data_IF_863451203283
#
_entry.id   IF_863451203283
#
_cell.length_a   1.000
_cell.length_b   1.000
_cell.length_c   1.000
_cell.angle_alpha   90.00
_cell.angle_beta   90.00
_cell.angle_gamma   90.00
#
_symmetry.space_group_name_H-M   'P 1'
#
loop_
_entity.id
_entity.type
_entity.pdbx_description
1 polymer ?
#
# COMPACT_ATOMS: atom_id res chain seq x y z
N UNK A 1 17.52 -20.76 3.04
CA UNK A 1 16.69 -19.93 2.51
C UNK A 1 17.09 -18.54 1.22
N UNK A 2 15.74 -18.66 0.59
CA UNK A 2 16.08 -17.70 -0.97
C UNK A 2 16.33 -16.51 -0.37
N UNK A 3 17.25 -15.83 -0.64
CA UNK A 3 18.02 -14.42 -0.06
C UNK A 3 16.92 -13.48 -1.08
N UNK A 4 16.53 -12.48 -0.55
CA UNK A 4 14.96 -11.19 -1.31
C UNK A 4 16.22 -10.55 -2.46
N UNK A 5 15.30 -10.63 -2.98
CA UNK A 5 15.08 -9.77 -4.55
C UNK A 5 15.08 -8.38 -4.38
N UNK A 6 14.46 -7.79 -3.93
CA UNK A 6 13.84 -6.68 -3.75
C UNK A 6 12.98 -6.29 -1.97
N UNK A 7 14.07 -5.31 -1.71
CA UNK A 7 13.37 -5.50 0.33
C UNK A 7 12.48 -4.12 0.00
N UNK A 8 11.34 -4.22 0.87
CA UNK A 8 10.59 -2.77 0.71
C UNK A 8 10.40 -2.46 1.69
N UNK A 9 11.05 -1.29 2.42
CA UNK A 9 11.11 -0.48 3.86
C UNK A 9 10.39 0.38 3.76
N UNK A 10 9.40 0.09 5.40
CA UNK A 10 7.85 0.89 5.42
C UNK A 10 9.30 2.06 6.79
N UNK A 11 9.33 3.38 6.59
CA UNK A 11 9.67 3.89 7.32
C UNK A 11 8.66 4.85 8.89
N UNK A 12 9.45 5.17 9.70
CA UNK A 12 8.55 6.37 10.60
C UNK A 12 8.13 7.32 9.49
N UNK A 13 6.96 8.38 10.53
CA UNK A 13 7.22 9.88 9.80
C UNK A 13 8.07 10.67 9.86
N UNK A 14 8.81 10.20 11.23
CA UNK A 14 10.24 10.68 11.95
C UNK A 14 11.31 10.08 11.96
N UNK A 15 12.18 9.76 11.38
CA UNK A 15 13.24 9.01 11.56
C UNK A 15 13.74 8.97 13.07
N UNK A 16 13.80 10.03 13.66
CA UNK A 16 14.91 10.76 15.00
C UNK A 16 13.70 10.37 15.98
N UNK A 17 12.33 9.97 15.43
CA UNK A 17 11.64 10.16 17.18
C UNK A 17 11.91 9.70 18.00
N UNK A 18 12.93 8.75 18.35
CA UNK A 18 13.52 8.60 19.49
C UNK A 18 14.43 9.02 20.56
N UNK A 19 14.80 10.10 19.75
CA UNK A 19 16.27 11.12 20.10
C UNK A 19 15.58 12.26 20.45
N UNK A 20 14.60 13.18 19.71
CA UNK A 20 13.95 14.18 20.12
C UNK A 20 12.15 14.46 20.24
N UNK A 21 12.26 15.08 21.39
CA UNK A 21 10.67 15.38 21.48
C UNK A 21 10.06 15.60 20.33
N UNK A 22 9.14 15.01 19.62
CA UNK A 22 8.34 15.40 18.70
C UNK A 22 6.71 15.68 19.31
N UNK A 23 6.89 16.83 19.08
CA UNK A 23 5.10 17.75 18.70
C UNK A 23 4.42 17.02 17.66
N UNK A 24 3.50 15.78 17.91
CA UNK A 24 2.61 15.49 16.56
C UNK A 24 1.81 16.36 16.56
N UNK A 25 1.58 16.91 15.53
CA UNK A 25 0.04 17.97 15.47
C UNK A 25 -0.81 17.12 14.96
N UNK A 26 -1.91 17.61 14.56
CA UNK A 26 -3.44 17.27 14.58
C UNK A 26 -3.31 16.02 13.17
N UNK A 27 -2.34 15.25 12.80
CA UNK A 27 -2.04 14.20 11.95
C UNK A 27 -2.53 12.96 12.70
N UNK A 28 -2.54 13.39 14.11
CA UNK A 28 -2.60 12.14 14.40
C UNK A 28 -3.64 11.07 14.72
N UNK A 29 -5.14 11.77 14.28
CA UNK A 29 -6.49 11.12 14.78
C UNK A 29 -7.24 10.33 13.18
N UNK A 30 -6.58 9.87 12.75
CA UNK A 30 -6.87 8.78 11.49
C UNK A 30 -6.26 7.88 11.24
N UNK A 31 -6.85 6.47 11.50
CA UNK A 31 -6.72 4.81 10.86
C UNK A 31 -5.29 4.93 11.42
N UNK A 32 -5.55 3.31 12.28
CA UNK A 32 -4.84 2.35 13.72
C UNK A 32 -3.47 2.78 14.36
N UNK A 33 -2.93 4.11 13.44
CA UNK A 33 -1.53 4.10 13.53
C UNK A 33 -1.01 5.04 14.98
N UNK A 34 -0.04 4.78 15.71
CA UNK A 34 0.13 5.81 16.32
C UNK A 34 0.66 7.26 15.95
N UNK A 35 1.43 8.48 16.62
CA UNK A 35 1.87 9.29 15.65
C UNK A 35 3.09 9.06 15.09
N UNK A 36 3.77 8.20 14.81
CA UNK A 36 4.64 7.24 14.31
C UNK A 36 4.43 6.99 13.05
N UNK A 37 3.16 6.97 12.27
CA UNK A 37 2.58 6.13 11.17
C UNK A 37 2.97 5.08 10.91
N UNK A 38 3.00 3.66 11.77
CA UNK A 38 3.52 2.47 11.63
C UNK A 38 2.64 1.93 10.80
N UNK A 39 1.86 1.94 10.05
CA UNK A 39 0.91 1.64 9.40
C UNK A 39 1.32 1.33 8.12
N UNK A 40 1.90 0.53 7.56
CA UNK A 40 2.25 0.12 5.92
C UNK A 40 1.32 0.45 5.05
N UNK A 41 1.56 1.19 4.03
CA UNK A 41 0.36 0.65 2.71
C UNK A 41 0.11 -0.18 2.20
N UNK A 42 -0.86 -0.80 2.13
CA UNK A 42 -1.35 -2.20 1.44
C UNK A 42 -0.64 -2.75 -0.11
N UNK A 43 -0.67 -1.63 -0.81
CA UNK A 43 -0.04 -1.58 -2.09
C UNK A 43 1.83 -2.15 -2.13
N UNK A 44 2.08 -2.26 -0.65
CA UNK A 44 3.12 -3.25 -0.35
C UNK A 44 3.16 -4.93 -0.16
N UNK A 45 1.84 -5.39 0.30
CA UNK A 45 1.23 -6.28 -0.10
C UNK A 45 1.09 -6.32 -1.45
N UNK A 46 0.36 -6.14 -2.25
CA UNK A 46 -0.14 -6.16 -3.72
C UNK A 46 1.46 -6.37 -4.18
N UNK A 47 1.95 -4.82 -4.39
CA UNK A 47 3.63 -5.35 -5.19
C UNK A 47 4.70 -6.82 -4.86
N UNK A 48 4.49 -7.08 -3.08
CA UNK A 48 4.90 -8.22 -3.15
C UNK A 48 4.56 -9.36 -3.86
N UNK A 49 3.04 -9.59 -3.26
CA UNK A 49 2.25 -10.62 -3.75
C UNK A 49 2.35 -10.91 -5.37
N UNK A 50 2.58 -9.91 -6.44
CA UNK A 50 2.45 -9.91 -7.78
C UNK A 50 4.22 -10.50 -7.66
N UNK A 51 5.13 -9.59 -7.77
CA UNK A 51 6.49 -10.16 -7.41
C UNK A 51 6.97 -11.50 -7.36
N UNK A 52 6.40 -12.01 -6.38
CA UNK A 52 6.96 -13.31 -5.98
C UNK A 52 6.09 -14.55 -6.96
N UNK A 53 4.59 -13.90 -7.26
CA UNK A 53 4.20 -14.29 -8.65
C UNK A 53 4.85 -14.77 -9.94
N UNK A 54 6.11 -13.55 -10.12
CA UNK A 54 6.60 -13.56 -11.43
C UNK A 54 7.79 -14.19 -10.55
N UNK A 55 8.27 -14.72 -9.95
CA UNK A 55 9.12 -14.99 -9.18
C UNK A 55 10.38 -14.27 -8.93
N UNK A 56 10.04 -12.91 -8.37
CA UNK A 56 11.23 -12.12 -7.80
C UNK A 56 10.36 -11.85 -6.15
N UNK A 57 11.47 -13.07 -5.73
CA UNK A 57 11.32 -12.66 -3.78
C UNK A 57 11.40 -11.92 -3.64
N UNK A 58 10.58 -10.92 -3.04
CA UNK A 58 10.73 -9.85 -2.23
C UNK A 58 10.16 -10.11 -0.78
N UNK A 59 10.87 -8.93 0.27
CA UNK A 59 10.26 -9.00 1.77
C UNK A 59 10.08 -7.55 2.20
N UNK A 60 8.65 -7.80 2.65
CA UNK A 60 8.77 -6.48 3.52
C UNK A 60 9.36 -6.47 4.51
N UNK A 61 9.73 -5.26 5.54
CA UNK A 61 10.20 -4.94 6.65
C UNK A 61 9.64 -3.51 6.71
N UNK A 62 8.81 -3.17 7.90
CA UNK A 62 7.90 -2.27 8.77
C UNK A 62 9.33 -1.67 9.96
N UNK A 63 10.06 -0.85 9.38
CA UNK A 63 11.06 -0.47 10.35
C UNK A 63 10.29 0.62 11.52
N UNK A 64 9.12 1.40 11.06
CA UNK A 64 8.73 1.76 12.10
C UNK A 64 7.94 1.47 13.36
N UNK A 65 7.11 0.14 12.87
CA UNK A 65 6.96 -0.51 13.90
C UNK A 65 8.16 -1.75 14.53
N UNK A 66 9.09 -1.63 14.09
CA UNK A 66 10.39 -2.33 14.76
C UNK A 66 10.72 -1.53 15.65
N UNK A 67 10.77 -0.26 15.31
CA UNK A 67 11.14 1.06 15.96
C UNK A 67 10.61 1.51 17.31
N UNK A 68 9.43 1.36 17.30
CA UNK A 68 8.13 1.12 18.15
C UNK A 68 8.11 0.20 19.20
N UNK A 69 8.54 -1.20 18.78
CA UNK A 69 8.48 -2.18 19.79
C UNK A 69 9.09 -2.72 20.21
N UNK A 70 10.81 -2.56 19.82
CA UNK A 70 11.63 -2.93 19.96
C UNK A 70 12.59 -2.15 20.62
N UNK A 71 13.15 -1.29 21.91
CA UNK A 71 13.77 0.06 22.00
C UNK A 71 15.04 0.05 21.27
N UNK A 72 15.60 -1.25 21.48
CA UNK A 72 17.28 -1.79 21.39
C UNK A 72 17.72 -2.24 19.70
N UNK A 73 16.37 -1.67 19.22
CA UNK A 73 16.85 -2.54 17.60
C UNK A 73 17.24 -0.99 16.86
N UNK A 74 18.72 -1.72 16.61
CA UNK A 74 19.58 -0.82 15.85
C UNK A 74 19.44 -1.02 14.09
N UNK A 75 18.66 0.02 13.52
CA UNK A 75 18.08 0.02 12.19
C UNK A 75 19.36 0.18 11.39
N UNK A 76 20.58 0.33 11.64
CA UNK A 76 21.65 0.78 10.72
C UNK A 76 22.37 -0.87 10.61
N UNK A 77 22.82 -1.53 11.73
CA UNK A 77 22.88 -2.58 12.35
C UNK A 77 22.06 -4.07 11.27
N UNK A 78 21.06 -3.52 11.61
CA UNK A 78 20.24 -4.71 11.05
C UNK A 78 20.33 -4.18 9.08
N UNK A 79 19.81 -3.14 8.26
CA UNK A 79 20.22 -3.09 7.56
C UNK A 79 21.32 -3.36 6.66
N UNK A 80 22.56 -2.91 7.54
CA UNK A 80 24.10 -3.90 6.96
C UNK A 80 23.88 -5.04 6.59
N UNK A 81 23.13 -6.06 7.17
CA UNK A 81 23.14 -7.27 6.60
C UNK A 81 22.15 -7.80 5.69
N UNK A 82 21.64 -6.75 5.28
CA UNK A 82 20.81 -7.19 4.00
C UNK A 82 21.41 -6.70 2.61
N UNK A 83 21.51 -7.51 1.33
CA UNK A 83 22.26 -7.48 0.36
C UNK A 83 21.11 -8.23 -0.73
N UNK A 84 20.27 -7.00 -0.83
CA UNK A 84 19.21 -7.30 -2.34
C UNK A 84 19.71 -6.39 -3.54
N UNK A 85 18.66 -6.95 -4.40
CA UNK A 85 19.19 -5.91 -5.90
C UNK A 85 18.64 -5.00 -5.66
N UNK A 86 17.73 -4.49 -4.94
CA UNK A 86 16.93 -3.05 -4.73
C UNK A 86 16.38 -2.93 -3.36
N UNK A 87 16.24 -1.87 -3.12
CA UNK A 87 15.44 -1.39 -2.10
C UNK A 87 14.55 -0.71 -2.54
N UNK A 88 13.09 -0.88 -1.59
CA UNK A 88 12.06 -0.19 -1.89
C UNK A 88 11.59 0.84 -0.85
N UNK A 89 11.29 1.91 -0.90
CA UNK A 89 10.95 2.66 0.55
C UNK A 89 9.49 3.16 -0.15
N UNK A 90 8.36 3.26 0.63
CA UNK A 90 6.86 4.50 0.32
C UNK A 90 7.32 5.53 0.72
N UNK A 91 6.63 6.40 0.32
CA UNK A 91 6.30 7.62 0.34
C UNK A 91 4.85 7.61 0.16
N UNK A 92 3.83 6.92 0.92
CA UNK A 92 2.28 6.89 0.21
C UNK A 92 1.68 8.20 0.77
N UNK A 93 2.01 8.52 2.12
CA UNK A 93 1.72 9.67 2.67
C UNK A 93 2.47 10.75 2.77
N UNK A 94 2.12 11.79 3.10
CA UNK A 94 3.10 13.23 3.03
C UNK A 94 4.22 13.21 4.38
N UNK A 95 3.40 12.55 5.33
CA UNK A 95 3.72 12.63 7.05
C UNK A 95 5.18 11.68 6.94
N UNK A 96 5.32 10.87 6.17
CA UNK A 96 6.58 10.13 6.15
C UNK A 96 8.08 10.61 4.70
N UNK A 97 7.40 12.09 4.76
CA UNK A 97 8.92 12.41 3.64
C UNK A 97 10.20 12.49 4.09
N UNK A 98 9.89 13.07 5.31
CA UNK A 98 11.19 12.86 6.20
C UNK A 98 11.93 11.65 6.72
N UNK A 99 11.23 10.60 7.04
CA UNK A 99 11.66 9.33 7.69
C UNK A 99 12.01 8.09 6.03
N UNK A 100 11.28 8.55 5.60
CA UNK A 100 11.36 7.37 4.16
C UNK A 100 12.70 8.53 3.72
N UNK A 101 13.25 9.70 3.58
CA UNK A 101 14.26 10.42 2.64
C UNK A 101 15.66 9.70 3.65
N UNK A 102 15.79 10.10 5.26
CA UNK A 102 16.14 9.59 5.99
C UNK A 102 16.80 8.32 5.95
N UNK A 103 15.77 7.37 5.89
CA UNK A 103 15.89 6.02 5.78
C UNK A 103 16.46 5.32 4.66
N UNK A 104 16.44 6.00 3.34
CA UNK A 104 17.12 6.21 1.98
C UNK A 104 18.57 6.62 1.82
N UNK A 105 18.60 7.29 2.58
CA UNK A 105 19.72 8.18 2.99
C UNK A 105 20.85 6.96 3.51
N UNK A 106 20.71 6.27 4.74
CA UNK A 106 20.64 5.82 5.51
C UNK A 106 21.52 4.44 4.70
N UNK A 107 20.26 3.66 3.39
CA UNK A 107 20.35 2.62 3.17
C UNK A 107 21.68 2.89 1.90
N UNK A 108 21.56 3.70 1.38
CA UNK A 108 22.67 4.89 0.57
C UNK A 108 24.17 4.76 1.23
N UNK A 109 24.47 5.24 2.46
CA UNK A 109 25.35 4.90 3.08
C UNK A 109 26.18 3.80 3.64
N UNK A 110 25.20 2.68 3.79
CA UNK A 110 25.66 1.45 4.07
C UNK A 110 25.87 0.50 2.99
N UNK A 111 25.16 0.64 1.77
CA UNK A 111 24.90 0.22 0.17
C UNK A 111 25.00 1.05 -0.82
N UNK A 112 26.26 1.93 -1.21
CA UNK A 112 26.06 2.84 -2.27
C UNK A 112 25.80 2.08 -3.80
N UNK A 113 26.04 1.07 -4.13
CA UNK A 113 25.89 0.69 -5.22
C UNK A 113 24.42 0.01 -5.46
N UNK A 114 23.76 -0.11 -4.28
CA UNK A 114 22.21 -0.80 -4.44
C UNK A 114 21.28 0.22 -4.67
N UNK A 115 20.20 -0.03 -5.56
CA UNK A 115 19.52 1.03 -5.70
C UNK A 115 18.61 1.49 -4.93
N UNK A 116 17.94 2.28 -4.87
CA UNK A 116 16.65 2.80 -3.69
C UNK A 116 15.61 3.26 -5.07
N UNK A 117 14.30 2.89 -4.95
CA UNK A 117 13.15 3.04 -5.22
C UNK A 117 12.29 3.49 -4.27
N UNK A 118 11.46 4.67 -4.69
CA UNK A 118 10.60 5.27 -4.04
C UNK A 118 9.34 4.51 -5.22
N UNK A 119 7.78 4.78 -3.91
CA UNK A 119 6.93 4.85 -4.64
C UNK A 119 5.50 4.87 -3.78
N UNK A 120 4.36 5.23 -4.22
CA UNK A 120 3.09 5.61 -3.72
C UNK A 120 2.65 6.99 -3.72
N UNK A 121 1.63 7.56 -3.24
CA UNK A 121 0.67 8.99 -3.44
C UNK A 121 1.24 9.91 -3.75
N UNK A 122 1.86 9.81 -2.57
CA UNK A 122 3.20 11.13 -2.38
C UNK A 122 4.55 11.17 -3.39
N UNK A 123 5.10 9.59 -3.48
CA UNK A 123 6.30 10.27 -4.34
C UNK A 123 5.48 10.35 -5.97
N UNK A 124 4.58 9.78 -6.25
CA UNK A 124 3.77 10.07 -7.87
C UNK A 124 3.74 11.38 -7.82
N UNK A 125 2.97 12.32 -6.76
CA UNK A 125 3.02 13.40 -6.81
C UNK A 125 4.09 15.03 -7.12
N UNK A 126 5.13 14.16 -5.52
CA UNK A 126 6.34 14.90 -5.87
C UNK A 126 7.62 14.28 -6.48
N UNK A 127 7.04 13.48 -7.47
CA UNK A 127 8.41 12.81 -8.33
C UNK A 127 9.39 13.67 -8.78
N UNK A 128 9.43 14.53 -9.57
CA UNK A 128 10.39 15.78 -9.72
C UNK A 128 11.76 16.00 -8.68
N UNK A 129 10.82 16.30 -7.36
CA UNK A 129 11.35 16.65 -6.44
C UNK A 129 12.45 15.27 -6.09
N UNK A 130 11.79 14.93 -5.79
CA UNK A 130 12.13 13.39 -4.65
C UNK A 130 13.41 12.54 -5.84
N UNK A 131 13.01 13.09 -6.93
CA UNK A 131 14.40 12.04 -8.13
C UNK A 131 15.29 13.12 -7.78
N UNK A 132 15.49 14.42 -7.61
CA UNK A 132 16.52 15.13 -7.20
C UNK A 132 17.47 14.39 -6.15
N UNK A 133 16.96 14.08 -5.22
CA UNK A 133 18.08 13.45 -3.74
C UNK A 133 18.83 12.61 -3.96
N UNK A 134 19.76 12.87 -4.17
CA UNK A 134 21.28 12.00 -3.88
C UNK A 134 21.56 10.34 -3.97
N UNK A 135 19.78 10.21 -2.55
CA UNK A 135 19.55 9.15 -2.00
C UNK A 135 18.42 8.18 -3.09
N UNK A 136 18.32 8.90 -4.37
CA UNK A 136 17.04 8.03 -4.75
C UNK A 136 17.48 7.87 -6.39
N UNK A 137 17.34 6.49 -6.77
CA UNK A 137 17.73 6.90 -7.99
C UNK A 137 16.37 6.53 -9.10
N UNK A 138 15.14 5.57 -8.18
CA UNK A 138 14.20 5.69 -9.36
C UNK A 138 12.98 5.96 -8.27
N UNK A 139 12.03 6.55 -9.10
CA UNK A 139 10.43 6.84 -8.29
C UNK A 139 9.29 6.08 -9.32
N UNK A 140 8.84 4.96 -8.81
CA UNK A 140 7.75 4.35 -9.64
C UNK A 140 5.85 5.24 -9.28
N UNK A 141 5.79 5.49 -10.41
CA UNK A 141 4.09 6.75 -10.48
C UNK A 141 3.66 5.73 -10.51
N UNK A 142 2.40 6.54 -10.00
CA UNK A 142 1.18 6.12 -10.18
C UNK A 142 0.28 4.92 -8.92
N UNK A 143 -0.91 5.10 -9.23
CA UNK A 143 -1.98 4.13 -8.05
C UNK A 143 -2.13 2.46 -8.57
N UNK A 144 -1.21 1.92 -9.64
CA UNK A 144 -0.83 0.71 -10.13
C UNK A 144 0.21 0.56 -10.46
N UNK A 145 1.35 0.09 -9.76
CA UNK A 145 2.52 0.01 -9.70
C UNK A 145 3.33 -1.71 -9.80
N UNK A 146 2.27 -2.15 -9.92
CA UNK A 146 2.92 -3.65 -9.23
C UNK A 146 3.78 -4.12 -10.71
N UNK A 147 3.04 -3.94 -11.69
CA UNK A 147 3.76 -4.50 -13.15
C UNK A 147 4.79 -3.74 -13.73
N UNK A 148 4.73 -1.95 -13.49
CA UNK A 148 6.18 -1.51 -13.64
C UNK A 148 7.34 -1.26 -12.66
N UNK A 149 6.98 -1.79 -11.36
CA UNK A 149 7.88 -2.39 -10.81
C UNK A 149 8.48 -3.45 -10.85
N UNK A 150 7.58 -4.63 -11.55
CA UNK A 150 7.90 -5.82 -11.94
C UNK A 150 9.66 -5.28 -13.45
N UNK A 151 8.95 -4.83 -14.03
CA UNK A 151 9.63 -4.46 -15.19
C UNK A 151 11.11 -3.69 -14.48
N UNK A 152 10.96 -3.25 -13.68
CA UNK A 152 11.98 -2.36 -13.72
C UNK A 152 13.05 -3.57 -12.31
N UNK A 153 12.40 -4.49 -11.89
CA UNK A 153 13.01 -5.20 -11.15
C UNK A 153 14.01 -6.47 -12.18
N UNK A 154 12.78 -6.55 -13.17
CA UNK A 154 13.72 -7.29 -14.20
C UNK A 154 15.20 -6.54 -15.14
N UNK A 155 14.80 -5.40 -15.01
CA UNK A 155 15.90 -4.60 -15.55
C UNK A 155 16.88 -4.39 -14.26
N UNK A 156 16.84 -4.37 -13.65
CA UNK A 156 18.10 -4.42 -12.48
C UNK A 156 18.82 -5.65 -12.51
N UNK A 157 17.75 -6.83 -12.63
CA UNK A 157 18.56 -8.02 -12.29
C UNK A 157 19.36 -8.45 -13.76
N UNK A 158 19.07 -7.99 -14.71
CA UNK A 158 20.00 -8.17 -16.18
C UNK A 158 20.81 -6.86 -16.44
N UNK A 159 20.96 -5.69 -15.71
CA UNK A 159 21.42 -4.50 -16.03
C UNK A 159 21.22 -4.13 -17.38
N UNK A 160 20.15 -3.80 -17.63
CA UNK A 160 19.37 -3.79 -18.55
C UNK A 160 18.73 -2.05 -18.48
N UNK A 161 18.94 -1.71 -19.57
CA UNK A 161 17.99 -0.31 -19.91
C UNK A 161 16.57 -0.17 -19.20
N UNK A 162 15.87 1.03 -18.82
CA UNK A 162 15.22 1.48 -18.26
C UNK A 162 14.36 2.50 -18.85
N UNK A 163 14.67 2.69 -19.70
CA UNK A 163 13.87 4.02 -20.59
C UNK A 163 12.80 3.69 -21.00
N UNK A 164 12.37 2.40 -21.56
CA UNK A 164 10.85 1.97 -21.75
C UNK A 164 10.31 1.31 -20.53
N UNK A 165 10.49 1.78 -19.29
CA UNK A 165 9.65 0.88 -18.32
C UNK A 165 8.51 2.24 -17.89
N UNK A 166 7.24 1.39 -17.88
CA UNK A 166 6.25 2.85 -17.82
C UNK A 166 6.14 3.06 -16.20
N UNK A 167 5.76 4.80 -16.17
CA UNK A 167 5.59 4.78 -15.22
C UNK A 167 6.53 5.56 -14.31
N UNK A 168 8.19 5.27 -14.68
CA UNK A 168 9.40 5.15 -13.91
C UNK A 168 9.61 6.78 -14.27
N UNK A 169 10.08 7.55 -12.84
CA UNK A 169 11.22 8.62 -13.21
C UNK A 169 12.31 7.81 -13.06
N UNK A 170 13.59 8.59 -13.44
CA UNK A 170 14.78 7.73 -13.06
C UNK A 170 16.29 9.25 -13.28
N UNK A 171 16.98 8.45 -12.75
CA UNK A 171 18.74 9.31 -13.84
C UNK A 171 19.43 8.73 -14.12
N UNK A 172 19.62 9.17 -15.44
CA UNK A 172 21.11 8.46 -15.85
C UNK A 172 22.57 8.53 -15.41
N UNK A 173 23.44 7.92 -15.93
CA UNK A 173 25.10 8.22 -15.55
C UNK A 173 25.84 9.58 -15.15
N UNK A 174 24.62 10.51 -15.49
CA UNK A 174 25.16 11.60 -15.52
C UNK A 174 24.54 12.63 -14.10
N UNK A 175 23.56 11.80 -13.92
CA UNK A 175 22.56 12.48 -12.66
C UNK A 175 21.58 13.55 -13.04
N UNK A 176 21.38 13.06 -13.99
CA UNK A 176 19.96 14.20 -15.07
C UNK A 176 18.82 12.99 -14.71
N UNK A 177 17.58 13.72 -14.69
CA UNK A 177 16.19 13.14 -14.11
C UNK A 177 15.89 13.33 -15.88
N UNK A 178 15.19 12.01 -15.52
CA UNK A 178 14.39 11.43 -16.77
C UNK A 178 12.62 10.84 -16.08
N UNK A 179 11.56 11.28 -17.14
CA UNK A 179 10.49 11.06 -16.71
C UNK A 179 9.78 10.08 -17.83
N UNK A 180 9.64 8.68 -17.69
CA UNK A 180 9.18 7.72 -18.70
C UNK A 180 7.70 7.95 -18.72
N UNK A 181 6.73 8.11 -19.54
CA UNK A 181 5.05 8.01 -19.68
C UNK A 181 4.67 7.54 -18.60
N UNK A 182 3.43 7.88 -18.14
CA UNK A 182 2.43 7.34 -17.18
C UNK A 182 1.11 6.81 -18.03
N UNK A 183 2.05 5.56 -18.50
CA UNK A 183 1.00 5.09 -19.28
C UNK A 183 0.35 3.27 -18.58
N UNK A 184 1.11 2.94 -17.89
CA UNK A 184 0.59 1.52 -17.04
C UNK A 184 -0.38 2.22 -16.32
N UNK A 185 -1.76 2.09 -16.93
CA UNK A 185 -2.90 2.66 -15.68
C UNK A 185 -3.99 1.67 -15.93
N UNK A 186 -4.02 0.34 -15.95
CA UNK A 186 -5.11 -0.41 -15.97
C UNK A 186 -6.54 -0.42 -15.68
N UNK A 187 -7.63 -0.55 -16.24
CA UNK A 187 -9.30 -0.60 -16.27
C UNK A 187 -9.58 -1.46 -15.48
N UNK A 188 -8.68 -2.95 -15.31
CA UNK A 188 -9.26 -3.61 -14.11
C UNK A 188 -8.09 -3.91 -13.05
N UNK A 189 -8.83 -4.42 -11.78
CA UNK A 189 -7.89 -4.95 -11.20
C UNK A 189 -7.78 -6.69 -10.72
N UNK A 190 -8.34 -6.95 -11.56
CA UNK A 190 -8.98 -8.58 -11.58
C UNK A 190 -7.40 -9.67 -11.63
N UNK A 191 -6.72 -8.96 -12.09
CA UNK A 191 -5.13 -9.52 -12.25
C UNK A 191 -4.28 -8.93 -11.52
N UNK A 192 -4.81 -8.22 -10.36
CA UNK A 192 -3.65 -7.69 -9.75
C UNK A 192 -4.11 -8.53 -8.10
N UNK A 193 -3.49 -9.85 -8.01
CA UNK A 193 -3.62 -10.44 -6.47
C UNK A 193 -3.22 -9.60 -5.23
N UNK A 194 -3.84 -9.67 -4.74
CA UNK A 194 -4.13 -9.20 -3.20
C UNK A 194 -3.58 -10.63 -2.70
N UNK A 195 -2.57 -10.94 -2.35
CA UNK A 195 -2.68 -11.95 -2.12
C UNK A 195 -1.95 -11.90 -0.29
N UNK A 196 -3.53 -11.79 0.55
CA UNK A 196 -3.23 -11.59 1.68
C UNK A 196 -2.90 -13.14 2.93
N UNK A 197 -2.32 -13.74 1.83
CA UNK A 197 -1.77 -14.76 2.69
C UNK A 197 -0.62 -14.52 2.83
N UNK A 198 0.56 -13.23 1.93
CA UNK A 198 1.48 -12.53 1.79
C UNK A 198 2.39 -12.78 3.27
N UNK A 199 1.28 -12.01 3.90
CA UNK A 199 2.06 -11.89 5.32
C UNK A 199 2.31 -12.76 6.28
N UNK A 200 1.50 -14.00 6.35
CA UNK A 200 2.12 -15.24 6.84
C UNK A 200 2.76 -15.81 6.31
N UNK A 201 3.16 -16.15 5.04
CA UNK A 201 4.25 -17.01 4.45
C UNK A 201 5.42 -16.16 4.65
N UNK A 202 5.61 -14.64 4.67
CA UNK A 202 6.48 -14.03 4.72
C UNK A 202 7.11 -14.03 6.27
N UNK A 203 6.10 -14.37 7.37
CA UNK A 203 6.11 -14.02 8.36
C UNK A 203 7.09 -15.96 8.81
N UNK A 204 6.48 -16.59 8.38
CA UNK A 204 7.30 -18.07 8.05
C UNK A 204 8.77 -18.20 7.11
N UNK A 205 8.82 -17.69 6.53
CA UNK A 205 9.84 -17.23 5.39
C UNK A 205 11.10 -16.69 6.28
N UNK A 206 10.72 -14.99 6.57
CA UNK A 206 11.62 -14.92 7.22
C UNK A 206 11.68 -14.67 8.99
N UNK A 207 10.80 -15.33 9.35
CA UNK A 207 10.98 -15.73 10.65
C UNK A 207 10.53 -13.93 11.72
N UNK A 208 10.19 -13.77 11.06
CA UNK A 208 9.94 -12.40 11.36
C UNK A 208 8.67 -11.56 11.57
N UNK A 209 7.77 -11.60 12.46
CA UNK A 209 6.72 -11.40 12.97
C UNK A 209 6.78 -9.84 13.18
N UNK A 210 7.43 -8.97 13.98
CA UNK A 210 7.27 -7.91 14.04
C UNK A 210 7.39 -6.69 12.88
N UNK A 211 8.55 -7.63 12.16
CA UNK A 211 8.95 -7.12 10.82
C UNK A 211 7.87 -7.22 9.81
N UNK A 212 6.47 -7.78 9.97
CA UNK A 212 5.72 -8.20 9.02
C UNK A 212 4.11 -7.48 9.33
N UNK A 213 4.05 -7.47 10.74
CA UNK A 213 2.69 -6.97 11.49
C UNK A 213 2.46 -5.49 10.48
N UNK A 214 1.31 -4.91 10.09
CA UNK A 214 1.01 -3.85 9.49
C UNK A 214 0.97 -2.86 10.84
N UNK A 215 0.64 -2.62 11.78
CA UNK A 215 0.63 -1.76 13.39
C UNK A 215 0.94 -2.88 14.64
N UNK A 216 1.05 -1.81 15.52
CA UNK A 216 1.57 -2.01 16.85
C UNK A 216 1.14 -3.33 17.37
N UNK A 217 -0.50 -2.74 17.29
CA UNK A 217 -1.52 -3.51 17.90
C UNK A 217 -2.65 -4.37 17.07
N UNK A 218 -1.95 -4.89 15.76
CA UNK A 218 -2.39 -5.90 15.07
C UNK A 218 -2.78 -7.61 15.32
N UNK A 219 -2.12 -7.69 16.89
CA UNK A 219 -2.31 -8.67 16.85
C UNK A 219 -3.32 -9.11 17.97
N UNK A 220 -3.73 -7.89 18.51
CA UNK A 220 -4.99 -7.66 19.47
C UNK A 220 -6.58 -7.20 18.67
N UNK A 221 -6.23 -6.40 17.80
CA UNK A 221 -7.18 -6.23 16.72
C UNK A 221 -6.71 -6.65 15.34
N UNK A 222 -6.90 -7.53 14.70
CA UNK A 222 -6.27 -8.15 13.62
C UNK A 222 -7.34 -7.87 11.86
N UNK A 223 -7.50 -6.21 12.35
CA UNK A 223 -8.44 -5.75 10.91
C UNK A 223 -7.59 -5.96 9.91
N UNK A 224 -8.48 -6.42 9.22
CA UNK A 224 -7.93 -6.34 7.64
C UNK A 224 -8.67 -5.34 6.53
N UNK A 225 -8.06 -4.75 5.69
CA UNK A 225 -8.71 -3.97 4.30
C UNK A 225 -8.73 -4.99 3.26
N UNK A 226 -9.96 -4.71 2.64
CA UNK A 226 -9.66 -5.01 0.92
C UNK A 226 -10.24 -3.70 0.27
N UNK A 227 -9.74 -3.94 -1.23
CA UNK A 227 -10.36 -3.08 -1.44
C UNK A 227 -11.21 -3.02 -2.90
N UNK A 228 -12.42 -1.92 -2.86
CA UNK A 228 -12.95 -2.54 -4.01
C UNK A 228 -12.76 -2.01 -5.82
N UNK A 229 -12.10 -0.73 -5.32
CA UNK A 229 -11.15 -0.17 -6.48
C UNK A 229 -9.64 0.41 -6.50
N UNK A 230 -9.51 0.89 -7.53
CA UNK A 230 -8.81 2.27 -7.27
C UNK A 230 -9.08 3.73 -8.67
N UNK A 231 -9.13 4.60 -7.62
CA UNK A 231 -9.71 5.47 -8.13
C UNK A 231 -10.85 6.02 -7.50
N UNK A 232 -11.53 7.23 -7.81
CA UNK A 232 -12.85 7.27 -7.36
C UNK A 232 -13.86 8.35 -8.15
N UNK A 233 -15.04 8.55 -7.90
CA UNK A 233 -16.28 8.84 -8.71
C UNK A 233 -16.79 10.40 -8.32
N UNK A 234 -15.78 10.51 -6.51
CA UNK A 234 -16.30 11.83 -6.46
C UNK A 234 -15.13 12.53 -6.30
N UNK A 235 -15.57 14.17 -6.30
CA UNK A 235 -14.40 15.37 -6.16
C UNK A 235 -14.12 16.15 -5.28
N UNK A 236 -14.08 15.07 -4.00
CA UNK A 236 -13.88 15.91 -2.38
C UNK A 236 -12.77 17.25 -2.76
N UNK A 237 -12.91 17.99 -2.39
CA UNK A 237 -12.01 19.04 -2.54
C UNK A 237 -11.16 19.21 -2.00
N UNK A 238 -11.10 18.32 -0.33
CA UNK A 238 -9.87 18.35 0.66
C UNK A 238 -8.84 16.87 -0.01
N UNK A 239 -9.44 16.32 -0.86
CA UNK A 239 -9.17 15.00 -0.80
C UNK A 239 -8.12 14.81 -2.05
N UNK A 240 -6.58 14.22 -1.08
CA UNK A 240 -5.75 13.83 -2.54
C UNK A 240 -6.24 12.92 -3.44
N UNK A 241 -7.26 11.93 -3.02
CA UNK A 241 -7.52 10.79 -3.86
C UNK A 241 -9.02 10.78 -4.61
N UNK A 242 -9.01 11.96 -4.72
CA UNK A 242 -10.68 12.77 -5.58
C UNK A 242 -10.00 12.15 -7.41
N UNK A 243 -11.74 12.15 -7.68
CA UNK A 243 -11.59 11.57 -9.31
C UNK A 243 -10.75 13.18 -9.97
N UNK A 244 -10.16 13.96 -9.60
CA UNK A 244 -10.01 15.00 -10.00
C UNK A 244 -8.18 15.01 -9.91
N UNK A 245 -8.08 14.25 -8.77
CA UNK A 245 -6.72 14.10 -8.57
C UNK A 245 -5.86 12.67 -9.24
N UNK A 246 -6.77 11.92 -8.97
CA UNK A 246 -6.68 10.53 -9.68
C UNK A 246 -6.45 10.27 -11.40
N UNK A 247 -7.54 11.71 -11.62
CA UNK A 247 -7.37 11.94 -13.52
C UNK A 247 -6.03 12.91 -13.37
N UNK A 248 -5.39 13.93 -13.16
CA UNK A 248 -4.25 14.57 -13.35
C UNK A 248 -3.23 14.14 -12.78
N UNK A 249 -3.16 13.51 -11.80
CA UNK A 249 -1.98 13.37 -11.12
C UNK A 249 -1.36 11.62 -11.60
N UNK A 250 -2.60 10.97 -11.97
CA UNK A 250 -2.56 9.30 -11.73
C UNK A 250 -2.95 9.19 -13.29
N UNK A 251 -2.96 9.83 -14.40
CA UNK A 251 -3.45 9.86 -15.45
C UNK A 251 -4.76 8.83 -14.97
N UNK A 252 -6.08 8.45 -14.34
CA UNK A 252 -6.91 7.42 -14.54
C UNK A 252 -8.02 8.58 -14.63
N UNK A 253 -8.39 8.18 -15.67
CA UNK A 253 -9.63 8.67 -16.13
C UNK A 253 -11.09 8.27 -15.57
N UNK A 254 -10.70 6.71 -15.33
CA UNK A 254 -11.82 5.92 -15.05
C UNK A 254 -11.46 5.13 -13.68
N UNK A 255 -12.17 4.76 -12.97
CA UNK A 255 -12.22 3.73 -11.38
C UNK A 255 -12.05 2.65 -12.02
N UNK A 256 -10.91 2.11 -11.39
CA UNK A 256 -10.53 0.44 -11.94
C UNK A 256 -11.13 -0.49 -11.01
N UNK A 257 -12.34 -0.99 -11.12
CA UNK A 257 -13.00 -2.17 -9.96
C UNK A 257 -12.04 -3.43 -10.27
N UNK A 258 -12.58 -4.13 -8.72
CA UNK A 258 -12.22 -5.32 -8.85
C UNK A 258 -13.85 -6.41 -8.96
N UNK A 259 -13.70 -7.35 -9.53
CA UNK A 259 -14.76 -8.22 -9.77
C UNK A 259 -15.33 -9.00 -8.15
N UNK A 260 -16.72 -8.79 -8.22
CA UNK A 260 -17.32 -9.05 -7.17
C UNK A 260 -17.37 -10.07 -6.59
N UNK A 261 -17.24 -11.11 -7.18
CA UNK A 261 -16.66 -12.50 -6.71
C UNK A 261 -15.31 -13.01 -6.25
N UNK A 262 -14.27 -12.20 -7.01
CA UNK A 262 -12.79 -11.96 -6.32
C UNK A 262 -12.78 -11.48 -5.36
N UNK A 263 -13.41 -10.08 -4.97
CA UNK A 263 -13.69 -9.52 -3.61
C UNK A 263 -13.82 -10.64 -2.50
N UNK A 264 -15.04 -11.14 -3.12
CA UNK A 264 -15.99 -11.88 -2.05
C UNK A 264 -14.63 -13.20 -1.61
N UNK A 265 -13.86 -13.81 -2.92
CA UNK A 265 -12.95 -14.66 -2.44
C UNK A 265 -11.96 -14.47 -1.50
N UNK A 266 -11.43 -13.21 -1.60
CA UNK A 266 -10.42 -12.34 -1.10
C UNK A 266 -10.94 -12.64 0.73
N UNK A 267 -11.96 -11.97 0.75
CA UNK A 267 -12.73 -11.70 1.96
C UNK A 267 -13.09 -13.15 2.99
N UNK A 268 -13.25 -14.65 1.90
CA UNK A 268 -13.36 -15.31 2.63
C UNK A 268 -11.78 -16.50 2.74
N UNK A 269 -11.11 -15.78 2.34
CA UNK A 269 -9.63 -16.38 2.73
C UNK A 269 -9.22 -15.85 3.87
N UNK A 270 -9.27 -14.54 3.60
CA UNK A 270 -8.84 -13.93 5.36
C UNK A 270 -9.47 -14.50 6.17
N UNK A 271 -11.05 -14.88 6.50
CA UNK A 271 -11.66 -15.35 7.29
C UNK A 271 -11.47 -16.93 7.56
N UNK A 272 -10.46 -17.35 6.72
CA UNK A 272 -9.93 -18.71 7.06
C UNK A 272 -8.48 -18.73 8.62
N UNK A 273 -8.26 -17.41 8.45
CA UNK A 273 -7.14 -17.37 9.23
C UNK A 273 -7.20 -16.66 9.79
N UNK A 274 -7.75 -15.59 9.80
CA UNK A 274 -8.51 -14.13 11.19
C UNK A 274 -9.93 -14.32 11.30
N UNK A 275 -10.17 -13.88 12.74
CA UNK A 275 -11.19 -13.78 12.99
C UNK A 275 -11.70 -11.95 13.24
N UNK A 276 -10.91 -11.59 13.26
CA UNK A 276 -11.05 -10.13 12.68
C UNK A 276 -11.72 -9.49 11.95
N UNK A 277 -12.18 -8.19 12.32
CA UNK A 277 -12.83 -7.11 11.30
C UNK A 277 -12.60 -7.15 9.68
N UNK A 278 -13.11 -7.28 8.75
CA UNK A 278 -12.70 -7.01 7.08
C UNK A 278 -13.61 -5.60 6.95
N UNK A 279 -12.31 -4.47 6.65
CA UNK A 279 -12.71 -3.15 6.06
C UNK A 279 -12.66 -3.26 4.40
N UNK A 280 -14.17 -2.99 4.11
CA UNK A 280 -14.12 -3.17 2.76
C UNK A 280 -14.00 -1.12 2.43
N UNK A 281 -12.69 -0.64 1.90
CA UNK A 281 -12.54 0.42 1.28
C UNK A 281 -13.33 0.91 -0.16
N UNK A 282 -13.62 1.41 -0.26
CA UNK A 282 -14.54 2.30 -0.96
C UNK A 282 -16.03 1.69 -0.92
N UNK A 283 -16.69 2.61 -1.56
CA UNK A 283 -17.79 2.22 -1.26
C UNK A 283 -18.98 1.27 -2.46
N UNK A 284 -19.29 0.09 -1.97
CA UNK A 284 -19.46 -0.81 -3.11
C UNK A 284 -20.89 -0.48 -3.72
N UNK A 285 -21.38 0.83 -3.77
CA UNK A 285 -22.39 1.26 -4.67
C UNK A 285 -21.96 1.79 -5.49
N UNK A 286 -20.60 2.37 -5.54
CA UNK A 286 -19.90 3.27 -6.12
C UNK A 286 -20.00 3.06 -8.05
N UNK A 287 -19.75 1.77 -8.21
CA UNK A 287 -19.72 1.04 -9.78
C UNK A 287 -21.36 0.96 -10.23
N UNK A 288 -22.37 1.07 -9.38
CA UNK A 288 -23.75 0.72 -9.22
C UNK A 288 -24.28 -0.24 -8.42
N UNK A 289 -25.47 -0.15 -8.10
CA UNK A 289 -26.47 -0.99 -7.11
C UNK A 289 -26.03 -2.62 -7.67
N UNK A 290 -26.28 -3.05 -8.89
CA UNK A 290 -25.85 -4.42 -9.61
C UNK A 290 -24.72 -4.66 -9.00
N UNK A 291 -23.54 -4.31 -8.84
CA UNK A 291 -22.22 -4.56 -8.30
C UNK A 291 -22.43 -4.66 -6.91
N UNK A 292 -23.17 -3.75 -5.87
CA UNK A 292 -23.10 -4.24 -4.48
C UNK A 292 -24.05 -5.78 -4.52
N UNK A 293 -25.19 -5.92 -5.43
CA UNK A 293 -25.70 -7.33 -5.34
C UNK A 293 -25.15 -8.33 -5.44
N UNK A 294 -24.39 -8.29 -6.18
CA UNK A 294 -23.30 -9.30 -6.72
C UNK A 294 -22.35 -9.27 -5.80
N UNK A 295 -21.75 -8.45 -5.23
CA UNK A 295 -20.63 -8.91 -3.74
C UNK A 295 -21.75 -9.44 -2.43
N UNK A 296 -22.86 -8.80 -2.10
CA UNK A 296 -23.61 -9.25 -1.53
C UNK A 296 -23.96 -10.95 -1.50
N UNK A 297 -24.36 -10.89 -2.66
CA UNK A 297 -24.61 -12.26 -3.15
C UNK A 297 -23.28 -13.67 -3.05
N UNK A 298 -22.49 -12.90 -3.45
CA UNK A 298 -21.17 -13.52 -3.29
C UNK A 298 -20.83 -13.69 -1.92
N UNK A 299 -21.00 -12.85 -0.98
CA UNK A 299 -20.38 -13.01 0.33
C UNK A 299 -21.43 -14.31 1.16
N UNK A 300 -22.60 -14.07 1.31
CA UNK A 300 -23.59 -14.93 1.05
C UNK A 300 -23.56 -16.22 0.79
N UNK A 301 -22.83 -16.35 -0.25
CA UNK A 301 -22.86 -17.66 -1.09
C UNK A 301 -21.83 -18.60 -0.15
N UNK A 302 -20.64 -17.86 0.08
CA UNK A 302 -19.48 -17.86 0.78
C UNK A 302 -19.42 -18.01 1.94
N UNK A 303 -20.48 -17.96 2.68
CA UNK A 303 -21.12 -18.10 4.17
C UNK A 303 -19.79 -16.82 5.06
N UNK A 304 -19.50 -15.82 4.98
CA UNK A 304 -19.04 -15.05 5.28
C UNK A 304 -19.50 -14.56 6.73
N UNK A 305 -18.94 -14.50 7.73
CA UNK A 305 -19.10 -14.69 9.16
C UNK A 305 -17.96 -13.52 10.14
N UNK A 306 -17.35 -13.28 9.47
CA UNK A 306 -16.15 -11.88 10.18
C UNK A 306 -16.98 -10.77 10.16
N UNK A 307 -17.07 -10.21 11.12
CA UNK A 307 -17.31 -8.63 11.01
C UNK A 307 -16.89 -7.74 9.81
N UNK A 308 -17.81 -7.31 8.70
CA UNK A 308 -17.57 -6.28 8.07
C UNK A 308 -17.56 -5.60 8.41
N UNK A 309 -16.92 -4.02 7.85
CA UNK A 309 -17.01 -2.74 7.84
C UNK A 309 -17.26 -1.85 6.27
N UNK A 310 -18.09 -1.77 6.34
CA UNK A 310 -18.84 -0.63 4.90
C UNK A 310 -17.86 0.73 5.01
N UNK A 311 -17.57 0.84 3.96
CA UNK A 311 -17.46 2.50 3.57
C UNK A 311 -18.69 2.86 2.44
N UNK A 312 -19.72 4.24 3.24
CA UNK A 312 -20.54 4.40 2.39
C UNK A 312 -20.23 6.24 2.11
N UNK A 313 -20.31 6.76 1.19
CA UNK A 313 -20.10 8.26 0.74
C UNK A 313 -21.30 8.95 1.08
N UNK A 314 -22.32 8.26 0.87
CA UNK A 314 -23.40 9.11 0.50
C UNK A 314 -24.41 7.96 1.66
N UNK A 315 -26.04 8.58 2.09
CA UNK A 315 -27.11 7.66 3.00
C UNK A 315 -27.66 6.59 1.88
N UNK A 316 -27.62 5.58 2.94
CA UNK A 316 -28.18 4.36 1.56
C UNK A 316 -29.42 4.04 1.87
N UNK A 317 -30.12 4.36 2.57
CA UNK A 317 -31.28 3.94 2.69
C UNK A 317 -31.98 2.88 3.62
N UNK A 318 -33.24 2.36 3.40
CA UNK A 318 -33.32 1.64 4.78
C UNK A 318 -33.57 -0.18 3.76
N UNK A 319 -33.48 -0.37 2.41
CA UNK A 319 -33.37 -1.08 1.50
C UNK A 319 -31.81 -1.84 1.56
N UNK A 320 -31.33 -0.92 1.02
CA UNK A 320 -29.97 -1.50 1.01
C UNK A 320 -29.55 -2.25 2.86
N UNK A 321 -29.25 -1.79 3.79
CA UNK A 321 -29.45 -2.30 4.79
C UNK A 321 -30.22 -3.70 4.99
N UNK A 322 -31.19 -3.22 4.55
CA UNK A 322 -32.19 -4.63 4.82
C UNK A 322 -31.34 -5.81 3.83
N UNK A 323 -30.77 -5.35 3.03
CA UNK A 323 -30.17 -6.55 1.64
C UNK A 323 -28.95 -6.47 2.53
N UNK A 324 -27.86 -6.01 2.97
CA UNK A 324 -26.74 -6.31 4.00
C UNK A 324 -27.18 -7.09 4.99
N UNK A 325 -27.83 -6.90 6.10
CA UNK A 325 -28.39 -7.56 6.80
C UNK A 325 -28.74 -9.42 6.40
N UNK A 326 -29.68 -9.12 5.46
CA UNK A 326 -29.46 -10.56 5.17
C UNK A 326 -28.42 -11.46 4.13
N UNK A 327 -27.41 -10.53 3.83
CA UNK A 327 -26.17 -11.32 3.25
C UNK A 327 -24.85 -11.64 4.12
N UNK A 328 -24.76 -10.53 5.21
CA UNK A 328 -23.46 -10.65 6.34
C UNK A 328 -23.96 -10.35 7.62
N UNK A 329 -23.54 -11.38 8.40
CA UNK A 329 -24.65 -10.98 9.88
C UNK A 329 -24.10 -9.98 10.46
N UNK A 330 -23.09 -9.92 10.44
CA UNK A 330 -21.94 -8.89 11.56
C UNK A 330 -21.62 -7.63 10.64
N UNK A 331 -21.89 -6.53 10.43
CA UNK A 331 -21.38 -5.25 9.90
C UNK A 331 -21.82 -4.45 10.94
N UNK A 332 -20.35 -3.19 10.48
CA UNK A 332 -20.20 -1.85 10.97
C UNK A 332 -20.74 -0.96 9.62
N UNK A 333 -20.68 0.00 9.79
CA UNK A 333 -20.72 1.45 8.75
C UNK A 333 -19.71 2.20 8.89
N UNK A 334 -19.05 2.75 8.25
CA UNK A 334 -18.17 3.68 8.41
C UNK A 334 -18.79 4.72 6.82
N UNK A 335 -18.68 6.49 7.44
CA UNK A 335 -19.29 6.98 6.50
C UNK A 335 -18.56 8.25 7.30
N UNK A 336 -17.96 9.10 5.98
CA UNK A 336 -17.50 10.39 6.45
C UNK A 336 -18.19 11.31 5.60
N UNK A 337 -19.09 12.27 6.32
CA UNK A 337 -20.51 12.80 5.87
C UNK A 337 -19.55 13.91 5.56
N UNK A 338 -18.44 15.01 6.00
CA UNK A 338 -17.52 15.94 5.39
C UNK A 338 -18.60 17.42 6.14
N UNK A 339 -19.61 17.32 5.50
CA UNK A 339 -20.43 18.43 5.92
C UNK A 339 -21.71 18.06 6.04
N UNK A 340 -22.44 19.01 6.52
CA UNK A 340 -24.07 18.99 7.30
C UNK A 340 -24.79 18.49 6.15
N UNK A 341 -24.59 19.50 5.16
CA UNK A 341 -25.75 19.48 4.13
C UNK A 341 -25.80 17.89 3.44
#
# INVERSE_FOLDING_TARGET
>A
MTRPELVLLHAPSNYDFRGRPVVYGPISDVIPSTPIFEMYPIGFISIAGYLEKHGIPTRIVNIANRMLREPRFDVERFLSKLHPLAFGIDLHWLPHAQGSLELARIVKRLHPSIPVIFGGFSATYFHQELIQYPQVDFVVRGDSTEEPVLQLMQRIKHGAAVEDVPNLSWKDGSGVAHHNALSWVPSSLDDIPLDYNYPIKSVIKYRSLAGVLPFSNWLDYPITAVFTCRGCTLNCRSCGGSRFSFKEIYNRGEVAYRHPSLLADDIHSIQRYLGGPVFIIGDIRQPGEDYAEKLLGAMKKKRIKVPIVLELFAPAGEAFFREVSRAIPNFNIQMSPESHD
#
